data_IF_927382730627
#
_entry.id   IF_927382730627
#
_cell.length_a   1.000
_cell.length_b   1.000
_cell.length_c   1.000
_cell.angle_alpha   90.00
_cell.angle_beta   90.00
_cell.angle_gamma   90.00
#
_symmetry.space_group_name_H-M   'P 1'
#
loop_
_entity.id
_entity.type
_entity.pdbx_description
1 polymer ?
#
# COMPACT_ATOMS: atom_id res chain seq x y z
N UNK A 1 25.24 8.75 1.55
CA UNK A 1 24.94 8.04 0.37
C UNK A 1 24.86 8.69 -0.70
N UNK A 2 24.34 9.53 -1.04
CA UNK A 2 24.46 10.30 -2.38
C UNK A 2 26.05 10.96 -2.52
N UNK A 3 26.45 11.39 -1.40
CA UNK A 3 27.96 11.54 -1.52
C UNK A 3 28.88 10.68 -2.30
N UNK A 4 28.75 9.32 -1.43
CA UNK A 4 29.41 8.54 -1.71
C UNK A 4 29.35 7.85 -3.24
N UNK A 5 27.97 7.92 -3.58
CA UNK A 5 27.66 7.73 -5.25
C UNK A 5 27.92 8.84 -6.26
N UNK A 6 28.49 10.05 -5.57
CA UNK A 6 28.94 11.31 -6.85
C UNK A 6 27.97 12.39 -7.12
N UNK A 7 26.64 11.81 -6.67
CA UNK A 7 25.13 12.58 -6.88
C UNK A 7 24.81 13.36 -5.85
N UNK A 8 25.94 14.18 -4.73
CA UNK A 8 26.09 15.11 -4.03
C UNK A 8 25.80 16.28 -4.63
N UNK A 9 25.12 17.49 -4.50
CA UNK A 9 25.43 18.72 -5.34
C UNK A 9 25.35 18.77 -7.26
N UNK A 10 24.85 17.95 -7.25
CA UNK A 10 24.26 17.86 -8.96
C UNK A 10 23.39 18.13 -9.01
N UNK A 11 23.09 18.74 -10.31
CA UNK A 11 21.57 19.32 -10.60
C UNK A 11 20.51 18.34 -10.33
N UNK A 12 19.16 18.08 -9.96
CA UNK A 12 17.97 17.33 -10.60
C UNK A 12 17.95 17.36 -11.32
N UNK A 13 17.85 15.93 -12.11
CA UNK A 13 17.37 15.50 -13.30
C UNK A 13 15.92 15.45 -13.32
N UNK A 14 15.07 15.73 -14.11
CA UNK A 14 13.66 16.06 -14.32
C UNK A 14 13.19 15.82 -15.56
N UNK A 15 12.32 14.78 -15.96
CA UNK A 15 11.60 14.70 -16.70
C UNK A 15 10.99 16.28 -17.55
N UNK A 16 10.75 16.20 -18.54
CA UNK A 16 10.68 16.82 -19.99
C UNK A 16 9.07 16.57 -20.30
N UNK A 17 8.14 16.88 -19.70
CA UNK A 17 6.90 16.03 -19.88
C UNK A 17 6.56 16.30 -22.17
N UNK A 18 7.01 16.57 -22.35
CA UNK A 18 6.56 17.41 -23.77
C UNK A 18 7.41 16.55 -25.40
N UNK A 19 8.38 15.94 -24.29
CA UNK A 19 9.49 14.52 -25.14
C UNK A 19 8.73 13.26 -25.33
N UNK A 20 7.70 13.03 -24.27
CA UNK A 20 7.21 11.78 -24.04
C UNK A 20 5.72 12.05 -24.24
N UNK A 21 5.07 10.82 -25.34
CA UNK A 21 3.51 10.52 -25.12
C UNK A 21 3.42 10.31 -23.76
N UNK A 22 3.97 9.27 -23.43
CA UNK A 22 3.68 8.69 -21.58
C UNK A 22 4.28 7.85 -20.82
N UNK A 23 3.98 7.41 -20.50
CA UNK A 23 4.84 6.28 -19.62
C UNK A 23 3.68 4.97 -19.39
N UNK A 24 4.22 3.89 -19.88
CA UNK A 24 3.81 2.47 -19.61
C UNK A 24 4.83 1.49 -18.40
N UNK A 25 3.65 0.84 -17.99
CA UNK A 25 4.20 -0.07 -17.00
C UNK A 25 3.78 -1.19 -16.92
N UNK A 26 4.94 -2.47 -17.40
CA UNK A 26 4.14 -4.22 -17.07
C UNK A 26 4.43 -4.41 -15.54
N UNK A 27 3.69 -4.81 -14.59
CA UNK A 27 4.06 -5.61 -13.41
C UNK A 27 2.94 -6.11 -13.30
N UNK A 28 3.86 -7.22 -12.59
CA UNK A 28 3.35 -8.88 -11.65
C UNK A 28 2.03 -7.88 -10.70
N UNK A 29 0.61 -8.77 -10.76
CA UNK A 29 -0.02 -8.14 -9.68
C UNK A 29 -0.04 -7.85 -8.63
N UNK A 30 1.19 -8.78 -7.76
CA UNK A 30 1.18 -8.98 -6.26
C UNK A 30 -0.11 -9.42 -5.71
N UNK A 31 -0.87 -9.90 -6.26
CA UNK A 31 -1.98 -10.80 -5.48
C UNK A 31 -2.68 -11.72 -6.77
N UNK A 32 -3.60 -12.34 -6.04
CA UNK A 32 -4.60 -13.77 -6.80
C UNK A 32 -5.56 -13.35 -7.44
N UNK A 33 -6.35 -11.83 -7.39
CA UNK A 33 -7.06 -11.59 -8.21
C UNK A 33 -7.14 -12.38 -9.76
N UNK A 34 -5.70 -11.95 -10.60
CA UNK A 34 -6.30 -13.14 -12.11
C UNK A 34 -6.07 -14.13 -12.45
N UNK A 35 -5.40 -14.80 -10.88
CA UNK A 35 -5.78 -16.07 -11.65
C UNK A 35 -6.12 -16.92 -10.82
N UNK A 36 -7.18 -16.76 -9.65
CA UNK A 36 -8.15 -16.87 -9.81
C UNK A 36 -9.67 -16.56 -10.02
N UNK A 37 -9.77 -16.19 -11.11
CA UNK A 37 -10.60 -15.33 -11.66
C UNK A 37 -10.13 -15.97 -13.47
N UNK A 38 -9.05 -16.71 -13.27
CA UNK A 38 -8.77 -17.45 -14.93
C UNK A 38 -8.22 -16.64 -15.53
N UNK A 39 -7.95 -14.96 -15.42
CA UNK A 39 -7.65 -13.83 -15.99
C UNK A 39 -5.90 -13.82 -16.12
N UNK A 40 -5.78 -13.29 -17.53
CA UNK A 40 -4.25 -13.31 -18.16
C UNK A 40 -3.51 -11.99 -17.76
N UNK A 41 -4.59 -10.97 -17.64
CA UNK A 41 -4.39 -9.57 -18.22
C UNK A 41 -4.93 -8.55 -17.26
N UNK A 42 -4.27 -8.03 -16.48
CA UNK A 42 -5.42 -6.94 -15.60
C UNK A 42 -4.86 -5.05 -16.53
N UNK A 43 -6.05 -4.61 -16.94
CA UNK A 43 -5.92 -2.86 -17.49
C UNK A 43 -5.65 -2.84 -15.87
N UNK A 44 -4.40 -1.48 -15.58
CA UNK A 44 -5.05 -0.78 -14.60
C UNK A 44 -5.63 0.24 -14.19
N UNK A 45 -6.82 0.79 -13.51
CA UNK A 45 -7.35 1.50 -13.67
C UNK A 45 -6.74 2.95 -12.79
N UNK A 46 -6.53 2.62 -11.79
CA UNK A 46 -6.30 3.13 -10.99
C UNK A 46 -5.04 2.90 -9.35
N UNK A 47 -4.05 3.78 -9.67
CA UNK A 47 -3.38 3.09 -7.78
C UNK A 47 -3.95 3.56 -6.91
N UNK A 48 -3.53 2.87 -5.71
CA UNK A 48 -4.27 3.24 -4.50
C UNK A 48 -3.81 4.37 -3.51
N UNK A 49 -4.09 4.97 -2.77
CA UNK A 49 -3.33 5.30 -1.78
C UNK A 49 -3.04 4.70 -0.63
N UNK A 50 -1.79 4.67 -0.04
CA UNK A 50 -1.27 4.42 1.07
C UNK A 50 -0.84 5.49 2.35
N UNK A 51 -1.66 5.24 3.03
CA UNK A 51 -1.50 6.16 4.08
C UNK A 51 -1.23 5.33 5.68
N UNK A 52 0.13 5.82 6.33
CA UNK A 52 1.12 5.46 7.04
C UNK A 52 0.71 6.30 8.03
N UNK A 53 1.20 5.74 9.43
CA UNK A 53 1.07 5.59 10.89
C UNK A 53 2.02 5.64 11.46
N UNK A 54 2.56 6.06 12.85
CA UNK A 54 2.89 5.20 14.08
C UNK A 54 1.98 5.97 14.97
N UNK A 55 1.90 4.59 15.97
CA UNK A 55 1.18 4.74 17.16
C UNK A 55 2.00 4.41 18.32
N UNK A 56 1.97 5.68 18.87
CA UNK A 56 3.47 5.27 20.66
C UNK A 56 2.58 5.31 21.82
N UNK A 57 3.05 4.14 22.53
CA UNK A 57 1.62 4.40 24.21
C UNK A 57 3.34 4.88 24.90
N UNK A 58 2.76 5.55 25.87
CA UNK A 58 4.15 5.61 26.90
C UNK A 58 3.26 5.17 27.99
N UNK A 59 3.84 4.59 28.95
CA UNK A 59 3.62 4.05 30.40
C UNK A 59 4.50 3.87 31.62
N UNK A 60 4.77 3.24 32.22
CA UNK A 60 5.43 3.36 32.88
C UNK A 60 6.35 1.60 33.14
N UNK A 61 7.58 1.60 32.23
CA UNK A 61 8.61 0.02 33.20
C UNK A 61 8.42 -0.40 34.30
N UNK A 62 8.02 -1.45 34.72
CA UNK A 62 8.18 -1.88 36.09
C UNK A 62 8.64 -3.22 35.89
N UNK A 63 8.42 -4.42 37.53
CA UNK A 63 8.22 -5.44 37.43
C UNK A 63 7.47 -6.30 37.01
N UNK A 64 7.35 -7.34 36.53
CA UNK A 64 5.98 -7.99 35.52
C UNK A 64 5.21 -8.64 36.93
N UNK A 65 6.34 -9.65 37.95
CA UNK A 65 5.65 -10.33 38.95
C UNK A 65 5.19 -9.58 40.22
N UNK A 66 5.46 -8.02 40.49
CA UNK A 66 5.46 -7.82 41.58
C UNK A 66 4.81 -6.54 41.66
N UNK A 67 4.22 -5.60 40.54
CA UNK A 67 3.74 -4.44 40.34
C UNK A 67 1.80 -5.35 40.02
N UNK A 68 1.25 -4.78 41.00
CA UNK A 68 -0.01 -5.09 41.45
C UNK A 68 -0.85 -4.92 39.67
N UNK A 69 -1.73 -5.29 39.35
CA UNK A 69 -3.00 -5.09 37.57
C UNK A 69 -2.75 -3.71 38.39
N UNK A 70 -3.91 -3.05 39.43
CA UNK A 70 -4.68 -2.08 39.29
C UNK A 70 -4.12 -0.67 39.69
N UNK A 71 -2.37 -0.59 39.55
CA UNK A 71 -1.23 0.40 39.57
C UNK A 71 -0.53 0.19 37.90
N UNK A 72 -0.60 -0.54 37.37
CA UNK A 72 0.21 -1.05 36.07
C UNK A 72 -0.16 0.17 34.97
N UNK A 73 1.40 0.92 34.78
CA UNK A 73 1.13 1.77 33.35
C UNK A 73 1.70 0.96 31.56
N UNK A 74 1.00 -0.26 31.70
CA UNK A 74 1.56 -1.34 31.01
C UNK A 74 1.10 -0.44 29.01
N UNK A 75 2.33 -0.13 28.53
CA UNK A 75 2.37 0.38 27.28
C UNK A 75 1.65 -0.84 26.17
N UNK A 76 2.39 -1.96 26.17
CA UNK A 76 2.12 -2.80 25.73
C UNK A 76 0.73 -3.55 25.40
N UNK A 77 -0.11 -3.52 27.04
CA UNK A 77 -1.61 -3.93 26.73
C UNK A 77 -2.23 -3.25 26.15
N UNK A 78 -1.95 -1.92 26.88
CA UNK A 78 -2.65 -0.47 25.80
C UNK A 78 -2.83 -0.81 24.42
N UNK A 79 -1.93 -0.86 23.56
CA UNK A 79 -1.52 -0.73 22.53
C UNK A 79 -2.03 -2.25 21.79
N UNK A 80 -1.82 -3.36 22.33
CA UNK A 80 -2.91 -4.82 21.82
C UNK A 80 -4.34 -4.64 22.03
N UNK A 81 -5.17 -3.80 23.13
CA UNK A 81 -6.12 -3.32 23.24
C UNK A 81 -6.33 -2.45 21.80
N UNK A 82 -5.74 -1.13 21.49
CA UNK A 82 -5.67 -0.52 20.65
C UNK A 82 -5.75 -0.96 19.33
N UNK A 83 -4.87 -1.70 19.05
CA UNK A 83 -4.83 -2.89 17.68
C UNK A 83 -6.29 -3.61 17.62
N UNK A 84 -6.46 -4.53 18.97
CA UNK A 84 -8.13 -5.19 18.24
C UNK A 84 -9.31 -4.37 18.33
N UNK A 85 -9.07 -2.93 19.02
CA UNK A 85 -10.10 -2.15 18.46
C UNK A 85 -10.56 -1.47 17.35
N UNK A 86 -8.94 -1.26 16.33
CA UNK A 86 -8.72 -1.13 14.89
C UNK A 86 -9.48 -2.10 14.36
N UNK A 87 -9.20 -3.55 14.22
CA UNK A 87 -9.67 -4.67 13.76
C UNK A 87 -11.01 -4.91 13.78
N UNK A 88 -11.70 -4.59 15.06
CA UNK A 88 -13.24 -4.65 14.89
C UNK A 88 -13.88 -3.24 14.16
N UNK A 89 -13.11 -2.37 14.33
CA UNK A 89 -14.15 -0.54 13.38
C UNK A 89 -13.54 -0.71 12.51
N UNK A 90 -12.20 -1.02 11.64
CA UNK A 90 -12.15 -0.70 10.34
C UNK A 90 -13.57 -1.16 9.24
N UNK A 91 -13.89 -2.61 9.56
CA UNK A 91 -15.17 -3.40 8.72
C UNK A 91 -16.05 -2.47 8.65
N UNK A 92 -15.78 -1.74 9.77
CA UNK A 92 -17.57 -0.69 9.53
C UNK A 92 -17.48 0.18 8.36
N UNK A 93 -16.13 0.57 8.34
CA UNK A 93 -15.98 2.13 7.32
C UNK A 93 -15.32 1.51 5.74
N UNK A 94 -14.69 0.61 5.94
CA UNK A 94 -13.75 -0.34 4.92
C UNK A 94 -14.83 -0.56 3.51
N UNK A 95 -14.32 -0.48 2.56
CA UNK A 95 -14.54 -0.68 1.55
C UNK A 95 -14.17 -2.47 0.88
N UNK A 96 -15.21 -2.84 -0.19
CA UNK A 96 -14.42 -4.34 -0.54
C UNK A 96 -13.12 -4.08 -1.10
N UNK A 97 -12.36 -2.95 -1.50
CA UNK A 97 -11.06 -3.63 -1.83
C UNK A 97 -10.19 -2.38 -0.47
N UNK A 98 -10.65 -1.96 0.70
CA UNK A 98 -9.88 -1.58 1.50
C UNK A 98 -8.64 -2.65 1.90
N UNK A 99 -7.79 -2.05 2.36
CA UNK A 99 -6.94 -3.43 3.29
C UNK A 99 -5.95 -2.54 4.62
N UNK A 100 -5.85 -2.89 5.33
CA UNK A 100 -5.24 -2.36 6.71
C UNK A 100 -3.91 -3.21 6.59
N UNK A 101 -2.87 -2.99 7.56
CA UNK A 101 -1.65 -4.16 7.95
C UNK A 101 -1.14 -3.12 9.63
N UNK A 102 -0.91 -3.68 10.53
CA UNK A 102 -0.07 -3.60 11.76
C UNK A 102 1.43 -4.38 10.54
N UNK A 103 1.89 -2.98 10.85
CA UNK A 103 3.02 -4.05 9.90
C UNK A 103 4.86 -4.24 10.53
N UNK A 104 4.29 -3.51 12.01
CA UNK A 104 5.52 -3.62 13.11
C UNK A 104 5.15 -3.35 14.28
N UNK A 105 4.99 -4.04 15.68
CA UNK A 105 4.56 -3.32 16.74
C UNK A 105 5.95 -3.97 17.57
N UNK A 106 6.76 -2.44 18.23
CA UNK A 106 7.76 -3.08 19.26
C UNK A 106 7.63 -2.50 20.42
N UNK A 107 8.22 -3.37 21.21
CA UNK A 107 7.78 -3.36 22.68
C UNK A 107 9.02 -2.77 23.42
N UNK A 108 9.21 -1.59 24.23
CA UNK A 108 10.48 -1.41 25.37
C UNK A 108 10.17 -1.89 26.65
N UNK A 109 11.49 -2.21 27.37
CA UNK A 109 12.07 -3.31 26.51
C UNK A 109 12.11 -4.74 26.08
N UNK A 110 10.80 -5.15 25.45
CA UNK A 110 10.18 -6.37 25.00
C UNK A 110 11.21 -7.85 26.20
N UNK A 111 11.02 -7.01 27.53
CA UNK A 111 11.78 -8.43 28.52
C UNK A 111 10.37 -9.34 28.94
N UNK A 112 9.65 -10.57 28.81
CA UNK A 112 9.03 -11.30 29.67
C UNK A 112 8.70 -10.88 30.66
N UNK A 113 9.48 -10.20 31.91
CA UNK A 113 9.75 -10.32 33.52
C UNK A 113 9.51 -8.54 33.28
N UNK A 114 9.92 -7.93 32.87
CA UNK A 114 9.45 -6.24 32.54
C UNK A 114 8.11 -5.48 31.81
N UNK A 115 7.37 -5.41 32.92
CA UNK A 115 6.44 -4.16 31.87
C UNK A 115 6.45 -2.94 31.33
N UNK A 116 5.84 -2.74 29.61
CA UNK A 116 6.74 -2.39 28.74
C UNK A 116 6.52 -0.57 29.05
N UNK A 117 7.15 -0.08 29.11
CA UNK A 117 6.95 1.43 29.65
C UNK A 117 6.83 2.64 28.24
N UNK A 118 7.15 1.64 26.70
CA UNK A 118 6.83 2.19 25.84
C UNK A 118 6.64 1.14 24.65
N UNK A 119 5.44 1.47 23.76
CA UNK A 119 5.40 0.58 22.81
C UNK A 119 5.12 1.23 21.95
N UNK A 120 5.35 0.60 20.10
CA UNK A 120 5.28 1.16 19.00
C UNK A 120 4.92 0.36 18.11
N UNK A 121 3.52 0.80 17.24
CA UNK A 121 3.35 0.40 16.20
C UNK A 121 2.88 0.73 14.98
N UNK A 122 3.68 0.19 13.84
CA UNK A 122 3.30 0.97 12.46
C UNK A 122 2.15 0.66 11.88
N UNK A 123 1.23 1.52 11.47
CA UNK A 123 -0.16 1.11 11.30
C UNK A 123 -0.29 1.60 9.35
N UNK A 124 -0.77 0.84 9.05
CA UNK A 124 -1.05 1.54 7.19
C UNK A 124 -2.57 0.97 6.58
N UNK A 125 -3.32 1.90 5.83
CA UNK A 125 -4.28 1.19 5.34
C UNK A 125 -4.18 2.02 3.80
N UNK A 126 -5.25 1.50 2.50
CA UNK A 126 -5.17 1.63 1.41
C UNK A 126 -6.45 1.52 1.23
N UNK A 127 -7.05 2.64 -0.15
CA UNK A 127 -7.97 2.49 -0.76
C UNK A 127 -8.12 3.37 -2.13
N UNK A 128 -8.61 3.41 -3.16
CA UNK A 128 -8.80 4.27 -4.38
C UNK A 128 -9.80 5.77 -4.22
N UNK A 129 -10.38 5.36 -3.02
CA UNK A 129 -11.87 6.27 -2.83
C UNK A 129 -11.36 7.32 -1.43
N UNK A 130 -10.85 8.99 -2.16
CA UNK A 130 -10.41 9.73 -1.05
C UNK A 130 -11.19 9.86 0.43
N UNK A 131 -12.75 9.81 0.10
CA UNK A 131 -13.57 9.93 1.22
C UNK A 131 -13.54 8.86 1.73
N UNK A 132 -13.76 7.67 1.52
CA UNK A 132 -13.29 6.38 2.47
C UNK A 132 -11.96 6.70 3.47
N UNK A 133 -10.71 6.53 2.44
CA UNK A 133 -9.72 7.27 3.47
C UNK A 133 -9.73 8.01 4.51
N UNK A 134 -10.18 9.80 4.22
CA UNK A 134 -10.67 10.35 5.18
C UNK A 134 -11.76 10.00 6.56
N UNK A 135 -12.26 8.88 5.78
CA UNK A 135 -13.36 8.45 7.09
C UNK A 135 -12.84 6.90 8.02
N UNK A 136 -11.74 6.00 7.26
CA UNK A 136 -10.26 5.33 8.13
C UNK A 136 -9.70 6.19 9.21
N UNK A 137 -9.20 7.17 8.19
CA UNK A 137 -8.14 8.14 9.40
C UNK A 137 -9.18 8.52 10.29
N UNK A 138 -10.60 8.93 10.31
CA UNK A 138 -11.26 9.81 11.60
C UNK A 138 -11.36 8.74 12.55
N UNK A 139 -11.62 7.24 11.85
CA UNK A 139 -12.16 6.30 12.92
C UNK A 139 -10.72 5.88 13.33
N UNK A 140 -9.54 6.14 12.93
CA UNK A 140 -8.43 6.44 13.76
C UNK A 140 -7.93 6.77 14.96
N UNK A 141 -8.33 8.06 14.50
CA UNK A 141 -7.63 9.06 15.47
C UNK A 141 -9.09 9.16 16.55
N UNK A 142 -10.00 9.00 16.49
CA UNK A 142 -11.16 9.08 17.33
C UNK A 142 -10.67 7.47 18.24
N UNK A 143 -10.12 6.40 18.10
CA UNK A 143 -9.78 5.34 18.75
C UNK A 143 -8.38 5.55 19.35
N UNK A 144 -7.66 6.28 18.82
CA UNK A 144 -6.25 6.88 19.66
C UNK A 144 -6.71 8.04 20.51
N UNK A 145 -7.81 8.90 20.42
CA UNK A 145 -8.17 9.69 21.69
C UNK A 145 -9.17 9.13 22.81
N UNK A 146 -9.97 7.73 22.20
CA UNK A 146 -10.48 7.57 22.79
C UNK A 146 -8.87 6.51 24.21
N UNK A 147 -8.38 5.42 23.44
CA UNK A 147 -6.99 5.45 24.45
C UNK A 147 -6.53 5.80 25.34
N UNK A 148 -6.30 7.05 24.70
CA UNK A 148 -5.39 8.10 25.51
C UNK A 148 -6.35 8.78 26.51
N UNK A 149 -7.66 9.01 26.38
CA UNK A 149 -8.49 9.60 26.98
C UNK A 149 -9.03 8.22 28.52
N UNK A 150 -8.52 7.09 27.88
CA UNK A 150 -9.11 6.02 29.38
C UNK A 150 -8.04 5.90 30.14
N UNK A 151 -6.48 6.15 29.17
CA UNK A 151 -5.24 6.19 30.08
C UNK A 151 -5.13 4.27 30.64
N UNK A 152 -4.21 4.18 31.33
CA UNK A 152 -3.38 4.95 32.36
C UNK A 152 -2.25 5.39 31.46
N UNK A 153 -1.96 5.05 30.14
CA UNK A 153 -0.66 5.28 29.47
C UNK A 153 -1.16 6.74 28.21
N UNK A 154 -0.48 7.18 27.94
CA UNK A 154 -0.40 8.34 27.07
C UNK A 154 -0.41 7.72 25.91
N UNK A 155 -1.14 7.90 25.07
CA UNK A 155 -0.94 7.37 23.44
C UNK A 155 -0.76 8.90 22.07
N UNK A 156 0.09 8.39 21.58
CA UNK A 156 -0.20 9.36 20.06
C UNK A 156 0.13 8.83 18.92
N UNK A 157 -0.38 9.75 17.99
CA UNK A 157 -0.65 9.20 16.83
C UNK A 157 0.50 10.38 15.94
N UNK A 158 1.04 9.21 15.10
CA UNK A 158 2.13 10.35 14.50
C UNK A 158 1.94 9.99 12.58
N UNK A 159 1.77 10.85 11.49
CA UNK A 159 1.42 10.62 10.14
C UNK A 159 2.94 10.87 9.58
N UNK A 160 3.23 9.39 9.10
CA UNK A 160 4.40 9.27 8.20
C UNK A 160 4.21 9.38 6.79
N UNK A 161 3.54 9.03 6.32
CA UNK A 161 3.09 9.39 4.72
C UNK A 161 1.74 9.13 4.58
N UNK A 162 1.23 10.13 4.03
CA UNK A 162 -0.29 10.18 3.12
C UNK A 162 0.16 10.37 1.45
N UNK A 163 0.11 9.32 0.78
CA UNK A 163 -0.09 9.72 -0.94
C UNK A 163 -1.41 9.88 -0.98
N UNK A 164 -1.65 10.12 -2.61
CA UNK A 164 -2.84 10.53 -3.18
C UNK A 164 -3.07 9.36 -4.19
N UNK A 165 -4.46 9.02 -4.41
CA UNK A 165 -4.67 7.77 -5.44
C UNK A 165 -4.62 8.54 -6.68
N UNK A 166 -4.21 7.60 -7.82
CA UNK A 166 -3.92 7.95 -9.29
C UNK A 166 -4.40 7.49 -10.00
N UNK A 167 -5.00 7.95 -10.81
CA UNK A 167 -5.41 7.61 -11.64
C UNK A 167 -4.88 7.01 -12.94
N UNK A 168 -5.05 5.71 -13.93
CA UNK A 168 -4.21 6.01 -15.23
C UNK A 168 -5.26 6.90 -16.43
N UNK A 169 -4.22 7.32 -17.38
CA UNK A 169 -4.91 7.77 -18.22
C UNK A 169 -5.95 7.01 -19.12
N UNK A 170 -7.28 7.82 -19.73
CA UNK A 170 -8.08 6.64 -20.40
C UNK A 170 -7.68 6.28 -21.58
N UNK A 171 -6.62 6.91 -22.23
CA UNK A 171 -6.23 6.32 -23.65
C UNK A 171 -5.43 5.43 -23.98
N UNK A 172 -4.32 5.47 -23.20
CA UNK A 172 -3.31 4.66 -22.41
C UNK A 172 -4.35 3.15 -22.27
N UNK A 173 -5.39 3.19 -21.19
CA UNK A 173 -6.11 1.99 -20.89
C UNK A 173 -7.14 1.58 -21.67
N UNK A 174 -7.37 2.02 -22.65
CA UNK A 174 -8.23 1.88 -24.03
C UNK A 174 -7.58 0.80 -24.79
N UNK A 175 -5.75 1.89 -25.09
CA UNK A 175 -4.96 1.30 -25.83
C UNK A 175 -4.39 -0.27 -25.55
N UNK A 176 -4.44 -0.58 -24.16
CA UNK A 176 -4.18 -1.57 -23.25
C UNK A 176 -5.21 -2.50 -23.29
N UNK A 177 -6.52 -2.49 -23.09
CA UNK A 177 -7.46 -2.90 -23.17
C UNK A 177 -8.19 -3.73 -24.94
N UNK A 178 -7.68 -2.97 -25.51
CA UNK A 178 -7.78 -3.45 -27.36
C UNK A 178 -6.10 -4.21 -27.57
N UNK A 179 -5.37 -3.83 -27.25
CA UNK A 179 -4.41 -4.82 -27.25
C UNK A 179 -4.36 -6.04 -26.41
N UNK A 180 -5.01 -6.32 -25.13
CA UNK A 180 -5.24 -7.52 -24.67
C UNK A 180 -6.82 -8.15 -24.71
N UNK A 181 -7.61 -7.40 -25.37
CA UNK A 181 -8.67 -8.35 -26.17
C UNK A 181 -7.90 -9.05 -27.98
N UNK A 182 -7.22 -8.51 -28.03
CA UNK A 182 -6.30 -8.84 -29.57
C UNK A 182 -5.55 -10.32 -29.39
N UNK A 183 -4.86 -10.45 -27.96
CA UNK A 183 -3.75 -11.36 -27.58
C UNK A 183 -4.34 -11.94 -26.91
N UNK A 184 -5.37 -11.93 -25.64
CA UNK A 184 -5.94 -12.64 -24.53
C UNK A 184 -7.39 -12.53 -25.02
N UNK A 185 -8.37 -12.92 -25.51
CA UNK A 185 -9.58 -12.26 -25.77
C UNK A 185 -10.31 -12.85 -25.12
N UNK A 186 -11.28 -12.56 -24.00
CA UNK A 186 -12.17 -12.69 -22.81
C UNK A 186 -11.31 -12.79 -21.43
N UNK A 187 -10.02 -12.97 -21.45
CA UNK A 187 -9.54 -13.33 -20.47
C UNK A 187 -8.52 -11.95 -19.41
N UNK A 188 -9.04 -10.89 -20.14
CA UNK A 188 -8.49 -9.63 -19.22
C UNK A 188 -9.51 -8.69 -18.53
N UNK A 189 -9.35 -7.68 -18.02
CA UNK A 189 -10.24 -6.97 -16.71
C UNK A 189 -9.56 -5.78 -16.35
N UNK A 190 -10.39 -4.45 -16.36
CA UNK A 190 -9.89 -3.70 -16.10
C UNK A 190 -9.81 -3.75 -14.36
N UNK A 191 -8.89 -3.14 -13.74
CA UNK A 191 -8.88 -3.51 -11.85
C UNK A 191 -8.00 -2.25 -11.54
N UNK A 192 -7.99 -1.81 -10.49
CA UNK A 192 -7.14 -0.89 -9.44
C UNK A 192 -5.98 -1.72 -9.50
N UNK A 193 -5.05 -1.00 -9.00
CA UNK A 193 -3.53 -1.75 -8.30
C UNK A 193 -3.89 -1.28 -6.42
N UNK A 194 -3.80 -2.36 -5.78
CA UNK A 194 -3.71 -2.34 -4.21
C UNK A 194 -2.35 -1.91 -3.93
N UNK A 195 -1.07 -1.79 -4.77
CA UNK A 195 0.32 -1.46 -4.59
C UNK A 195 0.80 -0.31 -4.72
N UNK A 196 1.73 0.31 -4.42
CA UNK A 196 2.71 1.70 -5.15
C UNK A 196 3.83 1.08 -6.47
N UNK A 197 3.42 1.99 -7.47
CA UNK A 197 4.04 1.63 -8.54
C UNK A 197 4.84 3.21 -8.93
N UNK A 198 5.71 2.68 -10.49
CA UNK A 198 6.33 3.61 -10.76
C UNK A 198 5.47 4.66 -11.49
N UNK A 199 4.72 3.97 -12.16
CA UNK A 199 2.98 4.91 -12.31
C UNK A 199 2.70 5.81 -11.80
N UNK A 200 2.47 5.38 -10.44
CA UNK A 200 1.62 6.84 -9.94
C UNK A 200 2.45 8.31 -9.78
N UNK A 201 3.80 7.96 -9.50
CA UNK A 201 4.69 9.49 -9.67
C UNK A 201 4.80 9.78 -11.01
N UNK A 202 5.14 8.92 -11.99
CA UNK A 202 4.79 9.63 -13.44
C UNK A 202 3.63 10.24 -13.62
N UNK A 203 3.06 9.68 -13.50
CA UNK A 203 0.93 9.57 -13.81
C UNK A 203 0.95 11.72 -13.57
N UNK A 204 2.09 12.14 -12.42
CA UNK A 204 1.98 13.68 -12.25
C UNK A 204 2.59 14.09 -13.32
N UNK A 205 3.83 13.95 -14.05
CA UNK A 205 4.15 14.60 -15.10
C UNK A 205 3.59 13.94 -16.43
N UNK A 206 3.57 13.27 -16.79
CA UNK A 206 2.85 12.50 -18.19
C UNK A 206 2.31 11.67 -18.07
N UNK A 207 0.99 11.63 -19.31
CA UNK A 207 -0.01 10.50 -19.16
C UNK A 207 0.64 9.07 -18.77
N UNK A 208 -0.13 8.43 -18.07
CA UNK A 208 0.22 6.81 -17.44
C UNK A 208 -0.78 5.66 -17.89
N UNK A 209 0.27 4.75 -17.97
CA UNK A 209 -0.83 3.36 -17.81
C UNK A 209 -0.17 2.42 -17.39
N UNK A 210 -0.51 0.99 -17.28
CA UNK A 210 -0.11 -0.08 -16.53
C UNK A 210 -0.86 -1.09 -16.93
N UNK A 211 0.01 -2.70 -16.99
CA UNK A 211 -1.10 -3.47 -17.06
C UNK A 211 0.09 -4.58 -16.16
N UNK A 212 -1.20 -5.34 -15.63
CA UNK A 212 -0.63 -6.83 -14.69
C UNK A 212 -0.87 -7.93 -15.50
N UNK A 213 0.36 -8.96 -15.17
CA UNK A 213 0.06 -10.39 -15.57
C UNK A 213 0.10 -11.08 -14.08
N UNK A 214 -0.40 -12.56 -13.75
CA UNK A 214 -0.52 -12.88 -12.91
C UNK A 214 0.48 -13.16 -12.17
N UNK A 215 0.63 -13.24 -10.81
CA UNK A 215 1.28 -13.90 -9.75
C UNK A 215 0.88 -15.38 -9.23
N UNK A 216 1.91 -16.03 -9.88
CA UNK A 216 1.41 -17.42 -8.92
C UNK A 216 0.99 -17.65 -7.50
N UNK A 217 -0.16 -17.97 -6.97
CA UNK A 217 -0.74 -17.97 -5.91
C UNK A 217 -0.30 -17.37 -5.04
N UNK A 218 -0.55 -16.00 -5.88
CA UNK A 218 -0.89 -14.34 -5.59
C UNK A 218 0.49 -14.17 -4.59
N UNK A 219 1.29 -15.04 -4.12
CA UNK A 219 2.51 -14.46 -3.23
C UNK A 219 3.72 -13.21 -4.05
N UNK A 220 3.49 -12.64 -3.41
CA UNK A 220 4.70 -11.39 -3.54
C UNK A 220 5.34 -10.95 -1.86
N UNK A 221 6.37 -10.40 -2.07
CA UNK A 221 7.46 -10.10 -1.33
C UNK A 221 7.69 -11.50 -0.49
N UNK A 222 8.22 -12.03 -1.35
CA UNK A 222 8.60 -13.61 -0.54
C UNK A 222 9.31 -14.41 -1.84
N UNK A 223 10.69 -14.89 -1.55
CA UNK A 223 11.57 -15.48 -1.65
C UNK A 223 11.40 -16.61 -3.32
N UNK A 224 9.88 -17.25 -3.10
CA UNK A 224 9.11 -17.90 -4.08
C UNK A 224 8.19 -17.07 -5.04
N UNK A 225 8.35 -16.00 -5.07
CA UNK A 225 7.25 -14.94 -5.59
C UNK A 225 7.79 -14.87 -7.51
N UNK A 226 6.62 -15.50 -8.18
CA UNK A 226 6.71 -15.96 -9.44
C UNK A 226 5.53 -15.84 -10.31
N UNK A 227 6.16 -15.52 -11.89
CA UNK A 227 4.93 -15.64 -12.32
C UNK A 227 5.12 -16.77 -13.77
N UNK A 228 4.17 -16.97 -14.72
CA UNK A 228 4.44 -18.32 -15.87
C UNK A 228 5.01 -17.18 -17.04
N UNK A 229 5.71 -18.07 -16.75
CA UNK A 229 6.77 -17.19 -18.52
C UNK A 229 5.86 -17.10 -19.79
N UNK A 230 4.79 -17.90 -19.69
CA UNK A 230 3.55 -17.34 -20.96
C UNK A 230 2.99 -16.21 -20.91
N UNK A 231 2.67 -15.87 -19.53
CA UNK A 231 2.07 -14.98 -19.27
C UNK A 231 2.59 -13.09 -18.95
N UNK A 232 4.17 -13.63 -18.74
CA UNK A 232 5.47 -12.62 -18.89
C UNK A 232 5.39 -12.52 -20.52
N UNK A 233 5.59 -13.73 -21.04
CA UNK A 233 5.60 -13.46 -22.92
C UNK A 233 4.16 -12.95 -23.33
N UNK A 234 2.81 -12.96 -22.54
CA UNK A 234 1.84 -12.12 -23.34
C UNK A 234 1.18 -10.69 -22.69
N UNK A 235 2.29 -10.70 -21.32
CA UNK A 235 2.29 -9.20 -21.10
C UNK A 235 3.15 -8.04 -22.12
N UNK A 236 4.39 -8.76 -22.46
CA UNK A 236 4.92 -7.88 -23.42
C UNK A 236 4.69 -8.27 -24.73
N UNK A 237 3.67 -8.69 -24.98
CA UNK A 237 3.02 -9.17 -26.61
C UNK A 237 1.73 -7.87 -26.73
N UNK A 238 0.95 -7.78 -25.48
CA UNK A 238 -0.48 -6.45 -25.53
C UNK A 238 0.75 -5.18 -24.87
N UNK A 239 1.91 -4.97 -24.44
CA UNK A 239 1.90 -3.81 -23.91
C UNK A 239 3.00 -3.32 -25.27
N UNK A 240 3.57 -4.20 -25.93
CA UNK A 240 4.43 -3.64 -27.22
C UNK A 240 2.91 -3.34 -28.59
N UNK A 241 1.80 -3.92 -28.30
CA UNK A 241 0.79 -3.45 -29.23
C UNK A 241 0.38 -2.39 -28.95
N UNK A 242 0.01 -2.43 -27.49
CA UNK A 242 -0.74 -1.04 -26.97
C UNK A 242 0.16 0.06 -27.04
N UNK A 243 1.53 0.15 -27.05
CA UNK A 243 2.95 1.14 -27.38
C UNK A 243 2.45 1.55 -28.79
N UNK A 244 2.43 0.20 -29.85
CA UNK A 244 2.67 0.94 -31.17
C UNK A 244 1.13 1.85 -31.25
N UNK A 245 0.11 1.33 -30.62
CA UNK A 245 -1.33 1.84 -30.80
C UNK A 245 -1.22 3.50 -30.01
N UNK A 246 -0.63 3.61 -29.44
CA UNK A 246 -0.66 5.48 -28.73
C UNK A 246 0.69 6.04 -29.37
N UNK A 247 1.68 5.38 -30.30
CA UNK A 247 2.27 6.28 -30.74
C UNK A 247 1.78 6.73 -32.36
N UNK A 248 0.86 6.04 -32.86
CA UNK A 248 0.19 5.80 -34.08
C UNK A 248 -0.82 6.94 -34.25
N UNK A 249 -1.37 7.47 -33.12
CA UNK A 249 -3.00 8.07 -32.86
C UNK A 249 -2.21 9.70 -31.98
#
# INVERSE_FOLDING_TARGET
>A
ALERAGYAGRPRAQIEPARYEGFLEAHIEQGDYLESSGLRVGIVTSIVAIWQYRIVFEGAQNHAGTTRMAVRKDAGLALVRLAAALDQRFPEVAGERTVWTTGRITLDPGAPSIIPGRAEMLFQFRDVDPDRLARLERALEELVAEADAAGPCRCRLEALSRSVPKLMDGRFQDALEQAAERHAPGAHMRMPSAAGHDAQILAQRVPAGMLFVPSIGGISHHWSENTADADIALGCQVMATAAATILDG
#
